data_IF_577822653723
#
_entry.id   IF_577822653723
#
_cell.length_a   1.000
_cell.length_b   1.000
_cell.length_c   1.000
_cell.angle_alpha   90.00
_cell.angle_beta   90.00
_cell.angle_gamma   90.00
#
_symmetry.space_group_name_H-M   'P 1'
#
loop_
_entity.id
_entity.type
_entity.pdbx_description
1 polymer ?
#
# COMPACT_ATOMS: atom_id res chain seq x y z
N UNK A 1 -18.36 9.48 -10.97
CA UNK A 1 -17.12 9.08 -10.16
C UNK A 1 -16.62 8.62 -10.45
N UNK A 2 -15.38 9.79 -10.26
CA UNK A 2 -13.61 10.01 -10.81
C UNK A 2 -13.16 9.16 -9.64
N UNK A 3 -12.92 8.09 -10.41
CA UNK A 3 -11.75 6.69 -9.48
C UNK A 3 -10.21 7.62 -9.53
N UNK A 4 -9.95 8.21 -8.57
CA UNK A 4 -8.63 8.96 -7.99
C UNK A 4 -7.62 7.99 -8.16
N UNK A 5 -7.41 6.77 -7.74
CA UNK A 5 -6.56 5.81 -7.57
C UNK A 5 -7.67 4.50 -7.78
N UNK A 6 -6.99 3.56 -8.31
CA UNK A 6 -7.67 2.21 -8.39
C UNK A 6 -7.20 1.23 -6.83
N UNK A 7 -8.79 0.85 -6.69
CA UNK A 7 -8.57 0.20 -5.43
C UNK A 7 -8.98 -1.16 -5.95
N UNK A 8 -8.38 -2.41 -5.81
CA UNK A 8 -8.28 -4.05 -5.77
C UNK A 8 -8.86 -4.43 -4.32
N UNK A 9 -10.03 -5.52 -4.52
CA UNK A 9 -9.99 -6.47 -3.74
C UNK A 9 -9.09 -7.54 -3.70
N UNK A 10 -8.51 -8.03 -2.84
CA UNK A 10 -7.22 -9.21 -2.69
C UNK A 10 -7.91 -9.82 -0.89
N UNK A 11 -7.59 -11.12 -1.58
CA UNK A 11 -8.15 -11.95 -0.01
C UNK A 11 -6.74 -11.91 0.48
N UNK A 12 -6.39 -11.35 2.26
CA UNK A 12 -5.55 -11.64 2.48
C UNK A 12 -6.03 -12.15 4.37
N UNK A 13 -5.12 -13.77 4.70
CA UNK A 13 -5.62 -14.21 5.79
C UNK A 13 -6.85 -14.70 5.72
N UNK A 14 -7.52 -15.48 4.44
CA UNK A 14 -8.75 -15.28 4.08
C UNK A 14 -9.95 -14.50 4.14
N UNK A 15 -9.14 -13.01 4.49
CA UNK A 15 -10.08 -12.07 4.23
C UNK A 15 -10.27 -11.02 3.12
N UNK A 16 -11.13 -10.71 2.99
CA UNK A 16 -11.06 -9.60 1.24
C UNK A 16 -11.40 -8.42 1.82
N UNK A 17 -9.65 -8.21 1.67
CA UNK A 17 -9.06 -6.07 1.84
C UNK A 17 -9.22 -5.75 1.00
N UNK A 18 -9.53 -4.40 1.06
CA UNK A 18 -8.95 -3.46 -0.21
C UNK A 18 -7.60 -3.53 -0.16
N UNK A 19 -7.36 -3.20 -1.64
CA UNK A 19 -5.98 -3.24 -1.51
C UNK A 19 -5.61 -1.91 -2.32
N UNK A 20 -4.29 -1.39 -2.91
CA UNK A 20 -3.99 -0.32 -3.41
C UNK A 20 -2.32 -0.48 -3.88
N UNK A 21 -2.03 -0.43 -5.47
CA UNK A 21 -0.75 -0.10 -5.61
C UNK A 21 0.24 0.80 -4.89
N UNK A 22 1.24 0.64 -4.40
CA UNK A 22 1.94 1.82 -3.49
C UNK A 22 2.45 2.62 -4.06
N UNK A 23 3.06 2.26 -5.34
CA UNK A 23 3.83 2.71 -6.69
C UNK A 23 2.82 3.93 -6.93
N UNK A 24 1.34 3.36 -7.15
CA UNK A 24 0.49 4.73 -8.11
C UNK A 24 0.26 5.44 -6.45
N UNK A 25 0.10 4.93 -5.53
CA UNK A 25 -0.27 5.71 -4.12
C UNK A 25 1.02 6.89 -3.48
N UNK A 26 2.17 6.44 -3.92
CA UNK A 26 2.91 7.34 -4.13
C UNK A 26 3.41 8.80 -5.14
N UNK A 27 2.98 7.81 -5.76
CA UNK A 27 2.89 9.04 -6.97
C UNK A 27 1.88 10.16 -6.97
N UNK A 28 0.19 9.50 -6.83
CA UNK A 28 -0.67 10.25 -6.31
C UNK A 28 -0.39 10.92 -5.23
N UNK A 29 0.00 10.89 -4.31
CA UNK A 29 0.43 11.95 -3.46
C UNK A 29 1.38 12.45 -3.54
N UNK A 30 2.14 12.75 -4.99
CA UNK A 30 2.91 13.38 -4.84
C UNK A 30 4.65 13.82 -4.17
N UNK A 31 4.69 12.35 -3.60
CA UNK A 31 5.60 12.03 -2.08
C UNK A 31 6.86 12.52 -3.16
N UNK A 32 7.74 13.76 -2.53
CA UNK A 32 9.16 13.91 -3.46
C UNK A 32 10.32 12.94 -2.99
N UNK A 33 9.78 12.74 -1.82
CA UNK A 33 10.79 11.47 -1.02
C UNK A 33 11.23 10.38 -2.39
N UNK A 34 12.64 9.37 -1.91
CA UNK A 34 12.41 8.44 -2.96
C UNK A 34 11.46 7.25 -2.34
N UNK A 35 11.14 6.23 -3.20
CA UNK A 35 9.66 5.40 -3.08
C UNK A 35 10.17 4.52 -1.84
N UNK A 36 11.63 4.02 -2.63
CA UNK A 36 12.19 3.25 -1.14
C UNK A 36 12.40 3.26 -0.26
N UNK A 37 12.82 4.74 0.28
CA UNK A 37 12.93 5.32 1.71
C UNK A 37 11.33 5.26 2.13
N UNK A 38 10.40 5.93 1.62
CA UNK A 38 9.21 6.03 1.47
C UNK A 38 8.60 4.41 2.14
N UNK A 39 8.36 3.82 1.36
CA UNK A 39 7.72 1.94 1.81
C UNK A 39 8.27 1.81 2.75
N UNK A 40 9.90 1.69 3.00
CA UNK A 40 10.48 1.08 4.19
C UNK A 40 9.73 1.72 5.51
N UNK A 41 9.48 3.26 5.38
CA UNK A 41 8.66 3.75 6.24
C UNK A 41 7.26 3.10 6.40
N UNK A 42 6.82 3.18 5.49
CA UNK A 42 5.53 2.54 5.73
C UNK A 42 5.55 1.26 6.52
N UNK A 43 6.32 0.42 6.04
CA UNK A 43 5.92 -1.11 6.11
C UNK A 43 6.36 -1.11 7.72
N UNK A 44 7.33 -0.34 8.52
CA UNK A 44 7.72 -0.10 9.95
C UNK A 44 5.85 0.57 10.59
N UNK A 45 5.73 1.37 9.59
CA UNK A 45 4.52 2.34 10.45
C UNK A 45 3.17 1.24 10.57
N UNK A 46 3.06 0.65 9.79
CA UNK A 46 2.08 -0.40 9.49
C UNK A 46 2.36 -1.65 10.30
N UNK A 47 3.46 -1.90 10.43
CA UNK A 47 3.91 -2.80 11.36
C UNK A 47 3.91 -4.23 10.49
N UNK A 48 3.57 -4.22 9.37
CA UNK A 48 3.85 -5.29 8.95
C UNK A 48 5.22 -6.50 8.97
N UNK A 49 5.09 -7.63 8.96
CA UNK A 49 5.71 -8.54 9.49
C UNK A 49 6.40 -9.14 8.24
N UNK A 50 7.51 -9.81 8.16
CA UNK A 50 8.13 -10.79 7.27
C UNK A 50 7.61 -12.24 7.44
N UNK A 51 6.83 -13.00 6.31
CA UNK A 51 6.42 -13.91 6.20
C UNK A 51 4.87 -14.17 6.94
N UNK A 52 4.18 -12.84 7.21
CA UNK A 52 3.13 -13.13 7.60
C UNK A 52 2.12 -12.14 6.58
N UNK A 53 1.03 -12.55 5.96
CA UNK A 53 0.32 -12.00 5.35
C UNK A 53 -1.15 -11.57 6.45
N UNK A 54 -0.60 -10.61 7.13
CA UNK A 54 -1.56 -9.64 7.89
C UNK A 54 -3.10 -9.25 7.48
#
# INVERSE_FOLDING_TARGET
MNTLIEIKERVIDREAVQTINARYLHAFLEITSKFANWIKNRIKECKFRENIDL
#
